data_IF_814358738787
#
_entry.id   IF_814358738787
#
_cell.length_a   1.000
_cell.length_b   1.000
_cell.length_c   1.000
_cell.angle_alpha   90.00
_cell.angle_beta   90.00
_cell.angle_gamma   90.00
#
_symmetry.space_group_name_H-M   'P 1'
#
loop_
_entity.id
_entity.type
_entity.pdbx_description
1 polymer ?
#
# COMPACT_ATOMS: atom_id res chain seq x y z
N UNK A 1 -21.81 -16.34 6.88
CA UNK A 1 -20.22 -15.91 6.92
C UNK A 1 -19.79 -15.09 6.29
N UNK A 2 -19.63 -14.26 6.92
CA UNK A 2 -19.35 -12.90 5.98
C UNK A 2 -18.55 -11.52 6.93
N UNK A 3 -17.81 -11.96 7.23
CA UNK A 3 -16.46 -10.91 8.12
C UNK A 3 -15.30 -10.85 7.12
N UNK A 4 -15.26 -10.89 5.81
CA UNK A 4 -13.76 -10.56 4.92
C UNK A 4 -14.09 -9.18 4.05
N UNK A 5 -15.06 -8.38 4.42
CA UNK A 5 -15.03 -7.72 3.75
C UNK A 5 -14.74 -6.14 4.08
N UNK A 6 -14.30 -5.89 5.48
CA UNK A 6 -13.93 -4.74 5.69
C UNK A 6 -12.83 -4.56 5.49
N UNK A 7 -11.70 -5.57 6.02
CA UNK A 7 -10.11 -5.60 5.96
C UNK A 7 -10.09 -5.27 4.55
N UNK A 8 -10.17 -5.91 3.81
CA UNK A 8 -10.01 -6.70 1.91
C UNK A 8 -10.44 -5.10 1.36
N UNK A 9 -11.37 -4.10 1.96
CA UNK A 9 -11.28 -2.74 1.71
C UNK A 9 -10.92 -1.71 1.59
N UNK A 10 -10.10 -1.96 2.76
CA UNK A 10 -8.81 -1.23 3.19
C UNK A 10 -7.48 -1.12 2.53
N UNK A 11 -6.96 -2.20 2.52
CA UNK A 11 -5.96 -3.02 1.40
C UNK A 11 -5.89 -2.31 0.01
N UNK A 12 -7.07 -2.40 -0.41
CA UNK A 12 -7.50 -2.48 -1.23
C UNK A 12 -7.44 -1.29 -2.16
N UNK A 13 -7.96 -0.43 -1.19
CA UNK A 13 -8.22 1.25 -1.30
C UNK A 13 -6.84 1.48 -1.32
N UNK A 14 -5.61 1.09 -0.35
CA UNK A 14 -4.37 1.16 -0.22
C UNK A 14 -3.66 1.30 -1.70
N UNK A 15 -4.13 -0.02 -2.03
CA UNK A 15 -3.01 -0.49 -3.31
C UNK A 15 -4.19 0.27 -4.73
N UNK A 16 -5.19 0.46 -4.63
CA UNK A 16 -5.44 1.45 -5.97
C UNK A 16 -5.03 2.96 -5.44
N UNK A 17 -4.96 3.51 -4.55
CA UNK A 17 -4.26 4.63 -4.06
C UNK A 17 -2.86 5.04 -4.54
N UNK A 18 -2.18 4.30 -4.29
CA UNK A 18 -0.86 3.53 -4.92
C UNK A 18 -0.44 3.61 -6.58
N UNK A 19 -1.59 3.01 -6.80
CA UNK A 19 -1.41 2.75 -8.45
C UNK A 19 -1.89 4.32 -9.12
N UNK A 20 -2.62 5.33 -8.31
CA UNK A 20 -2.72 6.28 -8.68
C UNK A 20 -1.72 7.45 -8.98
N UNK A 21 -0.81 7.66 -8.04
CA UNK A 21 0.60 8.05 -8.36
C UNK A 21 1.70 7.22 -7.51
N UNK A 22 2.86 7.38 -8.87
CA UNK A 22 4.11 6.81 -8.11
C UNK A 22 4.88 7.78 -6.38
N UNK A 23 4.28 9.26 -6.36
CA UNK A 23 5.50 9.48 -5.21
C UNK A 23 4.54 9.04 -4.10
N UNK A 24 3.26 8.71 -4.10
CA UNK A 24 2.32 8.48 -3.26
C UNK A 24 2.43 7.12 -2.60
N UNK A 25 2.59 6.10 -3.80
CA UNK A 25 3.41 4.76 -3.83
C UNK A 25 4.31 4.63 -3.03
N UNK A 26 5.25 5.50 -3.29
CA UNK A 26 6.70 5.55 -3.06
C UNK A 26 6.69 5.87 -1.20
N UNK A 27 5.47 6.91 -0.80
CA UNK A 27 5.61 7.50 0.87
C UNK A 27 4.96 6.37 1.22
N UNK A 28 4.12 5.73 0.96
CA UNK A 28 3.30 4.84 1.44
C UNK A 28 4.45 3.53 1.85
N UNK A 29 5.08 3.03 0.93
CA UNK A 29 5.95 2.15 1.42
C UNK A 29 6.96 2.70 1.90
N UNK A 30 7.37 3.37 1.86
CA UNK A 30 8.24 4.23 3.00
C UNK A 30 7.92 4.40 4.43
N UNK A 31 6.64 4.59 4.37
CA UNK A 31 5.86 4.71 5.91
C UNK A 31 5.65 3.41 6.32
N UNK A 32 4.51 2.79 5.73
CA UNK A 32 4.25 1.45 6.20
C UNK A 32 5.10 0.09 5.75
N UNK A 33 6.06 0.25 5.07
CA UNK A 33 6.95 -0.81 5.04
C UNK A 33 8.58 -0.86 5.71
N UNK A 34 9.00 0.47 5.31
CA UNK A 34 10.60 1.01 5.45
C UNK A 34 10.45 1.27 7.19
N UNK A 35 9.41 1.95 7.65
CA UNK A 35 9.27 2.47 8.77
C UNK A 35 8.61 1.55 9.65
N UNK A 36 7.58 0.42 9.01
CA UNK A 36 7.12 -0.59 9.75
C UNK A 36 5.81 -0.10 10.80
N UNK A 37 5.18 1.20 10.15
CA UNK A 37 3.78 1.83 10.64
C UNK A 37 3.08 1.27 10.15
N UNK A 38 2.13 1.25 11.23
CA UNK A 38 0.54 0.39 11.38
C UNK A 38 -0.15 1.72 11.04
N UNK A 39 -0.06 2.73 11.04
CA UNK A 39 -0.94 3.58 10.59
C UNK A 39 -0.19 4.82 9.50
N UNK A 40 -1.34 5.48 8.50
CA UNK A 40 -1.13 6.09 7.64
C UNK A 40 -2.68 7.47 7.08
N UNK A 41 -1.27 8.49 7.05
CA UNK A 41 -2.35 9.72 6.87
C UNK A 41 -2.49 9.99 5.44
N UNK A 42 -4.04 9.48 5.52
CA UNK A 42 -4.92 9.40 3.73
C UNK A 42 -5.63 10.92 4.08
N UNK A 43 -5.43 11.62 2.15
CA UNK A 43 -6.43 13.07 2.59
C UNK A 43 -7.38 12.73 2.78
N UNK A 44 -8.18 11.97 3.31
CA UNK A 44 -9.34 11.60 3.56
C UNK A 44 -9.32 11.02 5.48
N UNK A 45 -8.63 11.43 5.66
CA UNK A 45 -8.40 10.88 7.56
C UNK A 45 -6.98 9.53 7.44
N UNK A 46 -6.58 9.56 8.68
CA UNK A 46 -5.58 8.67 9.46
C UNK A 46 -6.15 7.20 9.26
N UNK A 47 -5.55 6.56 8.54
CA UNK A 47 -5.51 5.06 8.14
C UNK A 47 -4.94 4.18 9.02
N UNK A 48 -5.59 3.53 9.85
CA UNK A 48 -4.80 2.33 10.64
C UNK A 48 -5.48 0.83 10.52
N UNK A 49 -3.83 0.32 10.27
CA UNK A 49 -4.06 -0.99 9.41
C UNK A 49 -3.17 -2.10 10.93
N UNK A 50 -4.31 -3.29 10.99
CA UNK A 50 -4.10 -4.16 11.89
C UNK A 50 -3.10 -5.00 11.07
N UNK A 51 -2.17 -5.51 12.09
CA UNK A 51 -0.86 -6.47 11.78
C UNK A 51 -1.42 -7.25 10.42
N UNK A 52 -2.37 -8.11 10.54
CA UNK A 52 -2.78 -8.49 9.40
C UNK A 52 -3.19 -8.03 7.89
N UNK A 53 -3.78 -6.90 8.26
CA UNK A 53 -4.19 -5.94 7.28
C UNK A 53 -2.75 -5.56 6.52
N UNK A 54 -1.73 -5.38 7.61
CA UNK A 54 -0.48 -4.91 7.34
C UNK A 54 0.34 -6.13 5.99
N UNK A 55 0.58 -7.42 6.69
CA UNK A 55 1.01 -8.30 5.75
C UNK A 55 0.29 -8.34 4.67
N UNK A 56 -0.70 -8.42 4.29
CA UNK A 56 -1.66 -8.65 3.11
C UNK A 56 -1.29 -7.35 1.96
N UNK A 57 -1.20 -6.19 2.91
CA UNK A 57 -0.88 -5.18 2.33
C UNK A 57 0.54 -5.20 1.45
N UNK A 58 1.57 -5.72 2.35
CA UNK A 58 2.75 -6.00 1.66
C UNK A 58 2.87 -6.89 1.23
N UNK A 59 2.20 -8.03 0.92
CA UNK A 59 2.12 -9.03 -0.46
C UNK A 59 1.56 -8.66 -1.30
N UNK A 60 0.53 -8.05 -1.51
CA UNK A 60 -0.18 -7.38 -2.39
C UNK A 60 0.60 -5.98 -3.27
N UNK A 61 1.12 -5.31 -2.12
CA UNK A 61 2.11 -3.87 -2.46
C UNK A 61 3.43 -4.57 -3.35
N UNK A 62 3.98 -5.85 -3.14
CA UNK A 62 4.87 -6.40 -3.74
C UNK A 62 4.77 -6.65 -5.26
N UNK A 63 3.59 -7.66 -5.10
CA UNK A 63 3.00 -7.87 -6.20
C UNK A 63 2.65 -7.25 -7.32
N UNK A 64 1.68 -6.13 -6.95
CA UNK A 64 1.25 -5.15 -8.01
C UNK A 64 1.84 -3.92 -8.58
N UNK A 65 2.39 -3.38 -7.17
CA UNK A 65 2.27 -1.80 -7.48
C UNK A 65 4.41 -1.98 -7.17
N UNK A 66 4.88 -2.35 -6.63
CA UNK A 66 6.73 -2.29 -6.40
C UNK A 66 7.12 -2.79 -7.91
N UNK A 67 6.63 -3.53 -8.34
CA UNK A 67 7.31 -3.58 -9.79
C UNK A 67 7.32 -2.44 -11.20
N UNK A 68 5.90 -1.99 -10.82
CA UNK A 68 5.43 -0.60 -11.50
C UNK A 68 6.42 0.27 -10.86
N UNK A 69 6.79 0.31 -9.78
CA UNK A 69 7.75 1.60 -9.09
C UNK A 69 8.98 1.27 -9.66
N UNK A 70 9.84 0.55 -9.33
CA UNK A 70 11.01 -0.14 -9.96
C UNK A 70 11.11 -0.20 -11.41
N UNK A 71 10.66 -1.06 -11.91
CA UNK A 71 10.42 -1.36 -13.71
C UNK A 71 10.71 0.22 -14.19
N UNK A 72 10.17 1.59 -13.81
CA UNK A 72 10.49 2.73 -14.63
C UNK A 72 11.81 3.20 -14.05
N UNK A 73 12.61 2.86 -12.89
CA UNK A 73 14.22 3.27 -12.87
C UNK A 73 14.95 2.32 -13.93
N UNK A 74 14.31 1.00 -14.49
CA UNK A 74 15.17 0.14 -15.55
C UNK A 74 15.41 0.96 -17.39
N UNK A 75 13.86 1.79 -16.99
CA UNK A 75 14.24 2.30 -18.63
C UNK A 75 15.27 3.28 -19.37
N UNK A 76 16.25 3.74 -18.07
CA UNK A 76 16.60 4.78 -17.92
C UNK A 76 18.02 5.15 -18.21
N UNK A 77 18.40 3.36 -18.79
CA UNK A 77 20.33 3.51 -18.71
C UNK A 77 20.46 2.91 -20.52
#
# INVERSE_FOLDING_TARGET
MTGLNQQDDKVTRLIRYCHGDRQQAEAVFNHLITRKSMSFELPEGEMVLSPEEHDEFVERFSAEVEPTIWESKRLKN
#
